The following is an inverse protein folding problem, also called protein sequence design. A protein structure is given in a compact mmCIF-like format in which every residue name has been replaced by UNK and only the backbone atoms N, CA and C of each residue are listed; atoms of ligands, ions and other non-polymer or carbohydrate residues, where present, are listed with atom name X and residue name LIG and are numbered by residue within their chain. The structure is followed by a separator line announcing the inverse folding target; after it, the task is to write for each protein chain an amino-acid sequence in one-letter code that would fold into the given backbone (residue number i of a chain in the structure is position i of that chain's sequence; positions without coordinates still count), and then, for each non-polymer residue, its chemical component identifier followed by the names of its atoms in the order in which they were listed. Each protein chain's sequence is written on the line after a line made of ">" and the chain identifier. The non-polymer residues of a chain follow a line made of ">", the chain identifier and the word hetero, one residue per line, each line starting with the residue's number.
data_IF_928173722187
#
_entry.id   IF_928173722187
#
_cell.length_a   1.000
_cell.length_b   1.000
_cell.length_c   1.000
_cell.angle_alpha   90.00
_cell.angle_beta   90.00
_cell.angle_gamma   90.00
#
_symmetry.space_group_name_H-M   'P 1'
#
loop_
_entity.id
_entity.type
_entity.pdbx_description
1 polymer ?
#
# COMPACT_ATOMS: atom_id res chain seq x y z
N UNK A 1 -16.01 -3.85 -34.26
CA UNK A 1 -15.89 -4.72 -33.62
C UNK A 1 -16.71 -4.48 -32.47
N UNK A 2 -16.84 -5.79 -31.99
CA UNK A 2 -17.86 -5.69 -30.62
C UNK A 2 -17.57 -5.29 -29.50
N UNK A 3 -18.04 -4.60 -28.89
CA UNK A 3 -17.81 -3.91 -27.40
C UNK A 3 -17.53 -4.69 -26.27
N UNK A 4 -17.75 -6.30 -26.94
CA UNK A 4 -16.93 -7.09 -24.80
C UNK A 4 -15.49 -7.14 -25.33
N UNK A 5 -14.81 -6.55 -26.77
CA UNK A 5 -13.12 -6.71 -26.89
C UNK A 5 -12.25 -5.56 -26.28
N UNK A 6 -13.40 -4.51 -26.49
CA UNK A 6 -12.73 -3.16 -25.76
C UNK A 6 -12.70 -3.10 -23.82
N UNK A 7 -14.22 -3.70 -23.50
CA UNK A 7 -13.74 -4.25 -22.48
C UNK A 7 -12.95 -5.20 -21.61
N UNK A 8 -12.60 -5.94 -22.32
CA UNK A 8 -11.47 -7.08 -22.25
C UNK A 8 -10.00 -6.37 -22.29
N UNK A 9 -9.99 -5.13 -23.41
CA UNK A 9 -8.69 -5.10 -23.06
C UNK A 9 -8.65 -3.97 -22.17
N UNK A 10 -9.18 -3.04 -21.65
CA UNK A 10 -9.44 -2.38 -20.66
C UNK A 10 -8.97 -2.66 -19.76
N UNK A 11 -9.51 -4.02 -18.90
CA UNK A 11 -9.39 -5.10 -17.85
C UNK A 11 -8.12 -5.25 -17.43
N UNK A 12 -7.57 -6.30 -18.92
CA UNK A 12 -6.28 -6.50 -19.16
C UNK A 12 -5.21 -5.54 -18.84
N UNK A 13 -5.62 -4.48 -19.46
CA UNK A 13 -4.42 -3.23 -19.04
C UNK A 13 -4.49 -2.94 -17.26
N UNK A 14 -5.83 -3.07 -16.61
CA UNK A 14 -5.91 -2.54 -15.60
C UNK A 14 -5.18 -3.67 -14.44
N UNK A 15 -5.34 -5.12 -15.12
CA UNK A 15 -5.06 -6.10 -14.36
C UNK A 15 -3.41 -6.23 -14.31
N UNK A 16 -2.94 -5.64 -15.83
CA UNK A 16 -1.27 -5.54 -15.96
C UNK A 16 -0.66 -4.75 -15.09
N UNK A 17 -1.34 -3.67 -15.06
CA UNK A 17 -0.93 -2.18 -14.45
C UNK A 17 -0.68 -2.21 -12.87
N UNK A 18 -1.84 -3.22 -12.17
CA UNK A 18 -1.73 -3.47 -11.04
C UNK A 18 -0.44 -4.73 -10.59
N UNK A 19 -0.49 -5.62 -11.85
CA UNK A 19 0.54 -6.41 -11.36
C UNK A 19 1.93 -5.91 -11.54
N UNK A 20 1.86 -4.96 -12.30
CA UNK A 20 3.23 -4.27 -12.22
C UNK A 20 3.59 -3.54 -11.41
N UNK A 21 2.60 -2.44 -10.45
CA UNK A 21 2.74 -1.88 -9.89
C UNK A 21 3.32 -2.75 -8.03
N UNK A 22 1.98 -3.73 -8.27
CA UNK A 22 3.04 -4.90 -7.30
C UNK A 22 4.33 -5.50 -7.20
N UNK A 23 4.46 -5.57 -8.39
CA UNK A 23 5.85 -6.32 -8.58
C UNK A 23 7.01 -5.13 -8.32
N UNK A 24 6.70 -3.77 -8.69
CA UNK A 24 7.61 -2.47 -7.97
C UNK A 24 7.50 -2.28 -6.88
N UNK A 25 6.87 -2.78 -5.91
CA UNK A 25 6.04 -2.47 -4.51
C UNK A 25 7.76 -3.50 -3.94
N UNK A 26 7.15 -4.31 -4.62
CA UNK A 26 7.73 -5.75 -4.22
C UNK A 26 9.43 -5.99 -4.16
N UNK A 27 9.67 -5.14 -5.47
CA UNK A 27 11.20 -4.90 -5.44
C UNK A 27 11.97 -4.25 -4.59
N UNK A 28 11.54 -2.79 -3.94
CA UNK A 28 11.45 -2.29 -3.33
C UNK A 28 11.93 -2.54 -1.56
N UNK A 29 11.07 -3.88 -1.46
CA UNK A 29 11.07 -4.51 -0.36
C UNK A 29 13.26 -5.81 -0.15
N UNK A 30 13.25 -6.19 -1.57
CA UNK A 30 14.31 -6.59 -1.67
C UNK A 30 15.76 -5.99 -1.81
N UNK A 31 15.86 -4.55 -1.89
CA UNK A 31 16.80 -3.66 -1.70
C UNK A 31 17.78 -4.36 -0.67
N UNK A 32 18.87 -4.08 -0.88
CA UNK A 32 19.73 -3.85 0.46
C UNK A 32 19.77 -3.01 1.37
N UNK A 33 19.84 -3.01 2.66
CA UNK A 33 19.80 -2.39 3.54
C UNK A 33 18.16 -1.21 3.43
N UNK A 34 17.35 -1.91 2.57
CA UNK A 34 16.08 -1.22 2.40
C UNK A 34 15.63 -0.87 3.86
N UNK A 35 14.85 0.51 3.82
CA UNK A 35 13.97 0.70 4.95
C UNK A 35 13.25 1.55 4.91
N UNK A 36 12.29 1.00 4.64
CA UNK A 36 10.93 1.18 4.17
C UNK A 36 9.72 1.75 5.35
N UNK A 37 9.63 2.88 5.83
CA UNK A 37 8.65 3.13 6.71
C UNK A 37 6.84 3.17 6.82
N UNK A 38 6.88 3.09 5.54
CA UNK A 38 5.83 3.25 5.52
C UNK A 38 4.67 3.07 3.73
N UNK A 39 3.68 2.34 3.02
CA UNK A 39 2.74 2.90 1.98
C UNK A 39 1.71 3.24 2.49
N UNK A 40 1.33 4.64 1.77
CA UNK A 40 -0.13 5.13 1.16
C UNK A 40 -0.69 4.90 0.28
N UNK A 41 -1.92 4.62 0.22
CA UNK A 41 -2.78 3.86 -1.09
C UNK A 41 -3.87 5.44 -0.82
N UNK A 42 -3.83 5.93 -1.87
CA UNK A 42 -4.76 7.16 -2.47
C UNK A 42 -5.83 7.11 -3.58
N UNK A 43 -6.85 7.08 -3.04
CA UNK A 43 -7.61 7.16 -3.74
C UNK A 43 -8.57 8.29 -4.05
N UNK A 44 -8.70 9.07 -5.00
CA UNK A 44 -9.11 10.15 -5.46
C UNK A 44 -8.49 10.67 -6.87
N UNK A 45 -9.08 12.15 -6.99
CA UNK A 45 -8.51 12.85 -8.23
C UNK A 45 -7.51 13.10 -8.12
N UNK A 46 -6.74 13.38 -6.71
CA UNK A 46 -4.91 14.05 -6.42
C UNK A 46 -4.61 13.34 -5.47
N UNK A 47 -3.20 13.46 -4.84
CA UNK A 47 -2.64 12.93 -4.01
C UNK A 47 -2.90 13.82 -2.71
N UNK A 48 -2.80 15.28 -3.38
CA UNK A 48 -3.03 16.32 -1.98
C UNK A 48 -4.75 15.87 -1.61
N UNK A 49 -5.42 15.47 -2.18
CA UNK A 49 -6.83 16.24 -2.37
C UNK A 49 -7.58 14.59 -2.13
N UNK A 50 -7.91 12.98 -1.58
CA UNK A 50 -7.84 11.96 -1.98
C UNK A 50 -9.82 11.46 -1.22
N UNK A 51 -10.19 10.99 -2.27
CA UNK A 51 -11.57 10.51 -1.30
C UNK A 51 -11.02 9.58 -0.03
N UNK A 52 -10.14 8.67 -0.28
CA UNK A 52 -9.92 7.33 0.49
C UNK A 52 -8.69 7.37 0.45
N UNK A 53 -7.80 7.72 1.76
CA UNK A 53 -6.87 7.86 2.12
C UNK A 53 -6.11 6.26 3.01
N UNK A 54 -5.38 5.80 2.65
CA UNK A 54 -4.97 4.13 3.49
C UNK A 54 -3.77 4.21 3.57
N UNK A 55 -3.17 4.52 4.80
CA UNK A 55 -1.55 4.28 5.35
C UNK A 55 -1.45 3.02 6.11
N UNK A 56 -0.38 2.52 5.22
CA UNK A 56 0.11 1.28 6.04
C UNK A 56 1.28 1.59 6.45
N UNK A 57 1.55 1.82 8.13
CA UNK A 57 2.54 1.77 8.61
C UNK A 57 3.75 0.35 9.10
N UNK A 58 5.01 0.74 9.00
CA UNK A 58 5.22 -1.08 9.24
C UNK A 58 6.26 -0.93 10.11
N UNK A 59 6.29 -2.01 11.42
CA UNK A 59 7.66 -2.03 12.52
C UNK A 59 8.86 -1.27 11.73
N UNK A 60 9.00 -0.48 12.70
CA UNK A 60 11.10 -0.67 12.08
C UNK A 60 11.78 -1.45 12.58
N UNK A 61 11.97 -2.50 13.17
CA UNK A 61 12.13 -3.56 13.54
C UNK A 61 12.34 -4.87 12.94
N UNK A 62 11.44 -4.77 11.58
CA UNK A 62 11.43 -6.23 10.70
C UNK A 62 11.37 -5.86 9.19
N UNK A 63 11.33 -4.79 8.88
CA UNK A 63 11.41 -4.35 7.47
C UNK A 63 12.44 -3.32 7.11
N UNK A 64 13.49 -3.84 7.82
CA UNK A 64 14.65 -3.67 8.42
C UNK A 64 15.55 -4.73 7.50
N UNK A 65 16.01 -4.80 5.76
CA UNK A 65 16.96 -6.39 4.90
C UNK A 65 18.17 -6.48 6.21
N UNK A 66 18.05 -5.86 6.99
CA UNK A 66 19.81 -6.32 7.85
C UNK A 66 18.73 -7.32 8.89
N UNK A 67 17.45 -7.01 9.11
CA UNK A 67 17.19 -8.43 10.43
C UNK A 67 16.03 -9.21 9.88
N UNK A 68 15.38 -8.56 8.84
CA UNK A 68 14.12 -9.60 7.63
C UNK A 68 14.77 -10.88 7.41
N UNK A 69 14.74 -12.07 8.39
CA UNK A 69 14.68 -13.38 8.02
C UNK A 69 13.82 -13.81 7.00
N UNK A 70 13.65 -14.56 6.52
CA UNK A 70 12.23 -15.34 5.35
C UNK A 70 12.15 -16.58 6.63
N UNK A 71 13.05 -17.06 7.59
CA UNK A 71 12.65 -18.40 8.85
C UNK A 71 12.10 -17.53 9.68
N UNK A 72 11.91 -16.39 10.12
CA UNK A 72 10.74 -15.55 10.69
C UNK A 72 9.44 -15.09 10.18
N UNK A 73 9.21 -15.63 9.31
CA UNK A 73 8.17 -15.32 8.66
C UNK A 73 6.42 -16.14 9.43
N UNK A 74 5.79 -16.21 10.09
CA UNK A 74 5.05 -16.75 10.44
C UNK A 74 3.61 -17.42 9.06
N UNK A 75 3.59 -18.71 9.06
CA UNK A 75 2.90 -18.83 8.04
C UNK A 75 1.12 -18.16 7.78
N UNK A 76 1.08 -17.41 6.67
CA UNK A 76 0.12 -16.50 6.76
C UNK A 76 -0.96 -16.06 8.10
N UNK A 77 -0.85 -16.08 9.13
CA UNK A 77 -1.74 -15.95 10.38
C UNK A 77 -1.26 -14.36 10.71
N UNK A 78 -0.29 -13.41 10.18
CA UNK A 78 -0.36 -11.91 10.04
C UNK A 78 -1.28 -11.71 9.05
N UNK A 79 -1.30 -12.04 7.95
CA UNK A 79 -2.27 -11.66 7.01
C UNK A 79 -3.93 -11.86 7.50
N UNK A 80 -4.26 -13.20 7.91
CA UNK A 80 -5.58 -13.65 8.59
C UNK A 80 -6.15 -12.53 9.38
N UNK A 81 -5.19 -11.87 10.09
CA UNK A 81 -5.36 -11.14 11.31
C UNK A 81 -5.29 -10.09 10.72
N UNK A 82 -4.50 -9.28 9.88
CA UNK A 82 -5.17 -7.99 8.78
C UNK A 82 -6.39 -7.85 8.42
N UNK A 83 -6.74 -9.00 7.84
CA UNK A 83 -7.79 -8.75 6.75
C UNK A 83 -9.03 -9.12 7.90
N UNK A 84 -8.95 -10.07 9.23
CA UNK A 84 -9.89 -10.10 10.17
C UNK A 84 -9.90 -8.26 10.59
N UNK A 85 -9.33 -7.33 11.47
CA UNK A 85 -9.04 -6.35 11.56
C UNK A 85 -9.83 -5.45 10.59
N UNK A 86 -9.45 -5.19 9.26
CA UNK A 86 -10.17 -4.74 8.17
C UNK A 86 -11.36 -4.99 7.89
N UNK A 87 -12.12 -6.20 8.41
CA UNK A 87 -13.48 -6.63 8.54
C UNK A 87 -13.92 -6.07 9.14
N UNK A 88 -13.93 -5.62 11.03
CA UNK A 88 -14.29 -5.84 11.49
C UNK A 88 -13.98 -4.33 12.07
N UNK A 89 -13.45 -3.72 11.40
CA UNK A 89 -13.69 -2.17 11.64
C UNK A 89 -14.41 -1.50 10.56
N UNK A 90 -16.05 -1.12 11.39
CA UNK A 90 -17.08 -0.86 10.42
C UNK A 90 -17.05 0.79 9.94
N UNK A 91 -15.71 1.36 10.51
CA UNK A 91 -15.55 2.66 9.93
C UNK A 91 -14.72 2.46 8.35
N UNK A 92 -14.44 1.64 8.60
CA UNK A 92 -13.41 1.17 7.07
C UNK A 92 -14.41 0.43 6.25
N UNK A 93 -15.33 -0.39 6.25
CA UNK A 93 -15.91 -1.42 5.47
C UNK A 93 -16.94 0.42 5.06
N UNK A 94 -17.59 0.98 6.18
CA UNK A 94 -18.45 1.86 5.51
C UNK A 94 -17.81 2.99 4.41
N UNK A 95 -16.80 3.25 4.70
CA UNK A 95 -16.03 4.09 3.73
C UNK A 95 -15.69 3.27 2.07
N UNK A 96 -15.47 1.71 2.48
CA UNK A 96 -14.94 1.15 1.15
C UNK A 96 -16.59 1.03 -0.01
N UNK A 97 -17.65 1.01 0.62
CA UNK A 97 -18.82 0.99 0.33
C UNK A 97 -19.65 2.00 -0.67
N UNK A 98 -19.00 3.27 -0.01
CA UNK A 98 -19.16 4.44 -0.74
C UNK A 98 -18.70 4.12 -2.22
N UNK A 99 -19.91 5.14 -2.96
CA UNK A 99 -19.75 4.39 -4.07
C UNK A 99 -18.85 5.98 -4.82
N UNK A 100 -17.94 5.15 -5.59
CA UNK A 100 -16.54 6.05 -6.63
C UNK A 100 -16.60 5.85 -7.49
N UNK A 101 -16.81 6.78 -8.51
CA UNK A 101 -16.67 6.31 -9.80
C UNK A 101 -15.34 6.57 -9.71
N UNK A 102 -15.17 5.96 -11.46
CA UNK A 102 -13.60 5.22 -11.77
C UNK A 102 -12.73 6.67 -11.14
N UNK A 103 -11.39 6.45 -10.55
CA UNK A 103 -11.07 7.68 -10.61
C UNK A 103 -9.53 6.90 -10.41
N UNK A 104 -8.58 7.94 -9.80
CA UNK A 104 -7.08 7.62 -9.77
C UNK A 104 -7.05 7.24 -8.48
N UNK A 105 -5.85 5.51 -8.89
CA UNK A 105 -4.90 5.39 -7.47
C UNK A 105 -3.67 6.00 -7.37
N UNK A 106 -3.27 6.18 -6.33
CA UNK A 106 -1.82 6.79 -6.61
C UNK A 106 -1.27 5.58 -5.08
N UNK A 107 -0.16 4.62 -5.60
CA UNK A 107 0.67 4.58 -4.47
C UNK A 107 2.28 5.39 -3.92
N UNK A 108 2.16 5.86 -2.92
CA UNK A 108 3.31 6.50 -2.08
C UNK A 108 3.83 5.18 -1.10
N UNK A 109 5.73 5.70 -1.08
CA UNK A 109 6.28 4.79 -0.57
C UNK A 109 7.11 5.50 -0.06
N UNK A 110 7.04 5.80 1.90
CA UNK A 110 8.20 6.49 2.20
C UNK A 110 9.35 5.57 2.82
N UNK A 111 10.45 5.88 2.30
CA UNK A 111 11.88 5.56 2.92
C UNK A 111 12.55 6.10 3.55
N UNK A 112 13.26 5.36 4.04
CA UNK A 112 14.63 5.95 4.63
C UNK A 112 15.88 5.92 4.34
N UNK A 113 16.19 4.65 3.99
CA UNK A 113 17.74 4.32 2.97
C UNK A 113 18.39 4.60 1.89
N UNK A 114 19.52 4.73 2.01
CA UNK A 114 20.57 5.22 0.87
C UNK A 114 20.16 5.13 -0.50
N UNK A 115 19.30 4.00 -1.10
CA UNK A 115 19.22 3.77 -2.36
C UNK A 115 18.67 4.56 -3.35
N UNK A 116 19.56 4.40 -4.56
CA UNK A 116 18.56 5.18 -5.87
C UNK A 116 16.96 5.42 -6.16
N UNK A 117 16.66 6.36 -6.50
CA UNK A 117 15.29 6.49 -6.88
C UNK A 117 15.16 5.54 -7.91
N UNK A 118 14.32 4.72 -7.78
CA UNK A 118 13.44 3.63 -8.47
C UNK A 118 12.84 4.24 -9.81
N UNK A 119 13.24 4.20 -11.02
CA UNK A 119 12.98 4.74 -12.54
C UNK A 119 11.40 4.52 -12.25
N UNK A 120 10.35 3.69 -11.62
CA UNK A 120 9.37 3.59 -11.65
C UNK A 120 8.50 4.88 -10.94
N UNK A 121 9.39 5.18 -9.47
CA UNK A 121 8.66 6.07 -8.33
C UNK A 121 8.99 7.42 -8.82
N UNK A 122 8.28 8.09 -8.71
CA UNK A 122 8.51 9.93 -8.61
C UNK A 122 9.01 10.37 -7.37
N UNK A 123 9.70 10.47 -7.22
CA UNK A 123 10.17 11.56 -5.58
C UNK A 123 8.90 12.68 -5.44
N UNK A 124 8.63 12.88 -4.15
CA UNK A 124 7.84 13.79 -3.92
C UNK A 124 8.24 14.51 -2.25
N UNK A 125 9.37 15.53 -2.41
CA UNK A 125 9.71 15.92 -1.35
C UNK A 125 8.94 16.62 -0.52
N UNK A 126 7.70 16.92 -1.06
CA UNK A 126 6.91 18.48 -0.55
C UNK A 126 5.39 17.59 -0.25
N UNK A 127 5.51 16.16 -0.67
CA UNK A 127 4.54 15.35 -0.02
C UNK A 127 4.11 15.74 1.46
N UNK A 128 2.73 16.05 1.78
CA UNK A 128 2.61 16.50 3.02
C UNK A 128 1.35 15.70 3.24
N UNK A 129 0.94 14.25 3.66
CA UNK A 129 -0.15 13.59 3.99
C UNK A 129 -1.75 14.34 4.38
N UNK A 130 -2.49 14.67 3.61
CA UNK A 130 -3.45 15.08 3.98
C UNK A 130 -4.49 14.44 5.42
N UNK A 131 -4.47 15.60 6.43
CA UNK A 131 -4.93 15.34 7.58
C UNK A 131 -6.51 15.07 7.89
N UNK A 132 -7.10 16.46 6.83
CA UNK A 132 -8.55 16.23 6.83
C UNK A 132 -9.53 15.70 5.89
N UNK A 133 -9.36 14.35 5.67
CA UNK A 133 -10.06 13.66 4.64
C UNK A 133 -10.93 12.61 5.55
N UNK A 134 -12.43 12.95 5.44
CA UNK A 134 -12.94 12.23 6.19
C UNK A 134 -12.94 10.46 5.98
N UNK A 135 -12.09 10.31 5.23
CA UNK A 135 -11.95 8.46 4.87
C UNK A 135 -10.34 8.37 5.15
N UNK A 136 -9.76 8.67 5.79
CA UNK A 136 -8.30 8.74 6.78
C UNK A 136 -8.43 7.33 7.59
N UNK A 137 -7.38 6.63 6.81
CA UNK A 137 -7.20 5.03 7.77
C UNK A 137 -5.77 4.89 8.01
N UNK A 138 -5.67 4.73 9.63
CA UNK A 138 -4.16 3.79 9.70
C UNK A 138 -3.94 2.40 10.24
N UNK A 139 -3.60 1.46 9.54
CA UNK A 139 -3.07 0.31 9.55
C UNK A 139 -1.69 0.01 9.61
N UNK A 140 -1.54 0.81 10.98
CA UNK A 140 -0.48 0.15 12.16
C UNK A 140 0.12 -1.51 11.91
N UNK A 141 1.32 -2.03 11.67
CA UNK A 141 1.53 -3.33 11.63
C UNK A 141 2.22 -3.29 12.59
N UNK A 142 1.70 -3.89 13.92
CA UNK A 142 2.82 -4.22 15.01
C UNK A 142 3.29 -6.01 15.12
N UNK A 143 4.46 -5.81 15.85
CA UNK A 143 4.77 -6.75 16.00
C UNK A 143 5.69 -7.46 17.39
N UNK A 144 4.89 -8.02 18.30
CA UNK A 144 5.13 -8.43 19.59
C UNK A 144 5.76 -9.51 19.37
N UNK A 145 7.22 -9.39 19.91
CA UNK A 145 8.40 -10.55 19.97
C UNK A 145 8.40 -11.48 21.44
N UNK A 146 7.22 -10.90 21.91
CA UNK A 146 6.99 -11.63 23.36
C UNK A 146 5.95 -13.31 22.70
N UNK A 147 6.92 -14.20 22.31
CA UNK A 147 6.58 -15.28 22.78
C UNK A 147 6.95 -15.13 24.10
N UNK A 148 6.02 -16.06 24.59
CA UNK A 148 5.87 -16.99 26.29
C UNK A 148 6.37 -18.62 25.46
#
# INVERSE_FOLDING_TARGET
>A
MKSTDRNLSSIKTLLNTLKSTSEQLNSQFHLKNCKIKEIAILIGATIISPKLHVRIIFPSDILNSQEHFECKHASKKPLLNLMRSMLECSEFQDALTLPLNPTNTFVLIQKSDSNTVSDFFLLKPQYIPPIETSNYFIIKLQYNDQKN
#
